data_IF_357622932246
#
_entry.id   IF_357622932246
#
_cell.length_a   1.000
_cell.length_b   1.000
_cell.length_c   1.000
_cell.angle_alpha   90.00
_cell.angle_beta   90.00
_cell.angle_gamma   90.00
#
_symmetry.space_group_name_H-M   'P 1'
#
loop_
_entity.id
_entity.type
_entity.pdbx_description
1 polymer ?
#
# COMPACT_ATOMS: atom_id res chain seq x y z
N UNK A 1 -8.67 -1.64 17.69
CA UNK A 1 -7.54 -2.01 17.51
C UNK A 1 -7.05 -0.53 16.77
N UNK A 2 -5.74 -0.19 16.86
CA UNK A 2 -5.25 0.88 16.36
C UNK A 2 -4.40 0.76 15.17
N UNK A 3 -4.12 -0.66 14.77
CA UNK A 3 -3.83 -1.41 13.65
C UNK A 3 -5.26 -1.67 13.51
N UNK A 4 -5.29 -2.08 11.81
CA UNK A 4 -5.90 -2.65 10.99
C UNK A 4 -5.42 -3.25 9.37
N UNK A 5 -5.71 -3.97 8.93
CA UNK A 5 -5.43 -4.74 7.47
C UNK A 5 -6.94 -5.01 6.60
N UNK A 6 -6.65 -4.07 5.33
CA UNK A 6 -8.34 -4.02 4.79
C UNK A 6 -7.80 -4.64 3.09
N UNK A 7 -8.53 -5.22 2.55
CA UNK A 7 -8.16 -5.38 1.22
C UNK A 7 -7.93 -4.76 0.37
N UNK A 8 -7.04 -4.62 -0.41
CA UNK A 8 -7.17 -3.62 -1.75
C UNK A 8 -7.42 -4.48 -2.95
N UNK A 9 -6.65 -5.57 -2.84
CA UNK A 9 -7.15 -6.50 -4.39
C UNK A 9 -7.70 -7.50 -4.22
N UNK A 10 -8.06 -8.59 -4.79
CA UNK A 10 -8.47 -10.17 -4.28
C UNK A 10 -8.41 -10.62 -5.99
N UNK A 11 -7.68 -11.10 -5.91
CA UNK A 11 -7.81 -12.55 -7.52
C UNK A 11 -8.39 -13.85 -6.86
N UNK A 12 -8.89 -14.49 -7.93
CA UNK A 12 -8.85 -15.73 -7.78
C UNK A 12 -8.88 -16.72 -8.73
N UNK A 13 -8.01 -17.91 -8.96
CA UNK A 13 -7.57 -18.73 -9.96
C UNK A 13 -7.35 -20.09 -9.31
N UNK A 14 -8.08 -20.75 -10.18
CA UNK A 14 -7.85 -22.03 -9.94
C UNK A 14 -7.97 -23.06 -8.13
N UNK A 15 -9.10 -22.36 -7.52
CA UNK A 15 -9.26 -22.81 -6.22
C UNK A 15 -8.23 -22.42 -5.52
N UNK A 16 -7.34 -21.47 -5.52
CA UNK A 16 -6.12 -20.63 -4.45
C UNK A 16 -6.91 -18.99 -4.98
N UNK A 17 -6.95 -17.95 -3.77
CA UNK A 17 -7.30 -16.81 -3.99
C UNK A 17 -5.59 -15.79 -3.19
N UNK A 18 -5.42 -15.07 -4.17
CA UNK A 18 -4.84 -14.12 -3.48
C UNK A 18 -5.22 -13.02 -2.89
N UNK A 19 -4.86 -12.37 -1.59
CA UNK A 19 -5.52 -11.29 -1.28
C UNK A 19 -4.62 -10.05 -0.99
N UNK A 20 -4.51 -9.10 -1.54
CA UNK A 20 -3.71 -7.96 -1.14
C UNK A 20 -4.58 -7.03 0.24
N UNK A 21 -3.65 -6.98 1.51
CA UNK A 21 -4.42 -6.00 2.64
C UNK A 21 -3.14 -4.51 2.49
N UNK A 22 -4.21 -3.59 2.23
CA UNK A 22 -3.27 -2.63 2.91
C UNK A 22 -3.70 -2.24 4.97
N UNK A 23 -2.32 -1.91 5.80
CA UNK A 23 -2.14 -1.78 7.04
C UNK A 23 -2.79 -0.27 6.88
N UNK A 24 -3.63 -0.27 8.12
CA UNK A 24 -4.39 1.08 8.51
C UNK A 24 -3.81 1.18 9.93
N UNK A 25 -3.53 2.61 9.80
CA UNK A 25 -3.13 3.07 11.66
C UNK A 25 -3.97 4.70 11.92
N UNK A 26 -4.86 4.14 13.14
CA UNK A 26 -5.83 5.16 13.49
C UNK A 26 -6.38 5.36 12.49
N UNK A 27 -6.65 4.86 11.45
CA UNK A 27 -8.09 4.71 10.06
C UNK A 27 -6.84 5.74 8.83
N UNK A 28 -5.78 5.97 9.25
CA UNK A 28 -4.70 5.95 7.94
C UNK A 28 -4.48 5.04 7.24
N UNK A 29 -4.26 5.17 6.02
CA UNK A 29 -3.00 4.37 5.32
C UNK A 29 -1.70 4.30 5.51
N UNK A 30 -1.14 3.51 5.93
CA UNK A 30 -0.07 2.80 5.85
C UNK A 30 0.66 2.81 4.44
N UNK A 31 1.38 3.05 3.91
CA UNK A 31 1.67 3.47 2.56
C UNK A 31 3.59 2.63 2.56
N UNK A 32 3.64 2.35 1.12
CA UNK A 32 4.44 1.57 0.46
C UNK A 32 4.82 0.12 1.07
N UNK A 33 3.66 -0.75 2.04
CA UNK A 33 3.38 -1.61 2.13
C UNK A 33 2.56 -2.98 1.97
N UNK A 34 2.17 -3.57 1.19
CA UNK A 34 1.10 -4.42 0.91
C UNK A 34 1.74 -5.80 1.45
N UNK A 35 1.05 -6.43 2.67
CA UNK A 35 0.76 -8.02 2.89
C UNK A 35 0.25 -8.81 1.70
N UNK A 36 0.59 -9.69 1.38
CA UNK A 36 -0.15 -10.49 0.45
C UNK A 36 -0.27 -11.80 1.39
N UNK A 37 -1.72 -11.94 0.84
CA UNK A 37 -2.37 -13.96 1.54
C UNK A 37 -3.16 -14.53 0.50
N UNK A 38 -2.44 -15.75 0.66
CA UNK A 38 -3.05 -16.89 -0.42
C UNK A 38 -3.52 -17.60 0.35
N UNK A 39 -4.83 -18.14 0.12
CA UNK A 39 -5.79 -18.83 1.05
C UNK A 39 -6.29 -19.87 0.00
N UNK A 40 -6.61 -21.42 -0.25
CA UNK A 40 -7.08 -22.33 -0.67
C UNK A 40 -8.73 -22.09 -0.54
N UNK A 41 -9.12 -22.88 -1.62
CA UNK A 41 -10.71 -23.34 -1.86
C UNK A 41 -11.17 -23.77 -0.42
N UNK A 42 -10.49 -24.15 0.64
CA UNK A 42 -11.14 -24.30 2.05
C UNK A 42 -10.80 -23.01 3.07
N UNK A 43 -10.34 -22.05 2.44
CA UNK A 43 -10.28 -20.44 3.21
C UNK A 43 -8.98 -21.04 4.29
N UNK A 44 -8.13 -21.95 4.21
CA UNK A 44 -6.97 -22.24 4.87
C UNK A 44 -5.93 -21.05 4.19
N UNK A 45 -5.13 -20.16 4.96
CA UNK A 45 -3.86 -19.45 4.60
C UNK A 45 -2.45 -20.71 4.09
N UNK A 46 -2.17 -20.68 2.91
CA UNK A 46 -1.45 -21.10 2.65
C UNK A 46 -0.07 -20.76 1.94
N UNK A 47 -0.09 -19.01 2.33
CA UNK A 47 0.82 -18.39 2.37
C UNK A 47 0.90 -16.85 2.85
N UNK A 48 2.07 -16.35 3.37
CA UNK A 48 2.21 -15.15 3.97
C UNK A 48 3.17 -14.64 3.10
N UNK A 49 2.58 -13.20 2.79
CA UNK A 49 4.58 -12.60 1.89
C UNK A 49 4.41 -10.93 1.97
N UNK A 50 5.09 -9.97 1.77
CA UNK A 50 5.17 -8.76 1.69
C UNK A 50 5.83 -8.29 3.10
N UNK A 51 4.99 -6.80 3.23
CA UNK A 51 5.79 -5.92 4.99
C UNK A 51 4.44 -5.34 5.44
N UNK A 52 5.14 -5.01 6.81
CA UNK A 52 4.02 -4.82 8.01
C UNK A 52 4.53 -3.85 8.42
N UNK A 53 4.47 -2.87 8.74
CA UNK A 53 5.06 -1.78 10.28
C UNK A 53 4.96 -2.85 10.81
N UNK A 54 5.41 -2.62 12.56
CA UNK A 54 5.40 -2.92 13.79
C UNK A 54 5.57 -1.84 14.54
N UNK A 55 5.11 -2.01 15.65
CA UNK A 55 5.13 -0.70 16.48
C UNK A 55 5.17 1.19 16.22
N UNK A 56 3.94 0.63 15.29
CA UNK A 56 3.27 2.47 15.07
C UNK A 56 3.15 3.27 15.79
N UNK A 57 2.59 2.73 17.04
CA UNK A 57 2.19 3.52 18.25
C UNK A 57 3.95 4.69 18.81
N UNK A 58 5.40 3.84 18.43
CA UNK A 58 6.47 4.24 18.61
C UNK A 58 6.83 5.01 17.44
N UNK A 59 6.73 4.97 16.34
CA UNK A 59 6.95 5.64 15.31
C UNK A 59 7.28 7.07 14.91
N UNK A 60 8.30 7.62 15.41
CA UNK A 60 8.08 9.34 15.72
C UNK A 60 7.25 10.01 14.95
N UNK A 61 7.37 10.02 13.20
CA UNK A 61 6.46 10.78 12.64
C UNK A 61 5.23 10.46 12.50
N UNK A 62 4.00 9.46 13.43
CA UNK A 62 2.33 9.35 13.20
C UNK A 62 2.69 10.09 14.95
N UNK A 63 3.70 10.62 15.57
CA UNK A 63 3.69 11.33 16.37
C UNK A 63 3.46 12.48 16.43
N UNK A 64 3.51 13.30 15.65
CA UNK A 64 3.90 14.74 15.31
C UNK A 64 2.33 14.99 15.22
N UNK A 65 2.19 16.71 15.26
CA UNK A 65 0.68 16.91 15.13
C UNK A 65 1.20 18.25 14.56
N UNK A 66 1.82 19.04 14.17
CA UNK A 66 2.00 20.17 13.28
C UNK A 66 2.57 19.55 11.94
N UNK A 67 1.08 19.27 11.20
CA UNK A 67 1.11 18.58 9.98
C UNK A 67 0.39 19.70 8.92
N UNK A 68 1.42 20.04 7.71
CA UNK A 68 0.57 21.26 7.36
C UNK A 68 -0.69 20.61 6.57
N UNK A 69 -1.25 21.73 6.55
CA UNK A 69 -2.67 21.33 5.68
C UNK A 69 -2.16 20.70 4.47
N UNK A 70 -3.50 20.35 3.77
CA UNK A 70 -3.52 20.02 1.89
C UNK A 70 -2.85 21.07 0.78
N UNK A 71 -3.04 22.35 1.12
CA UNK A 71 -2.71 23.47 0.32
C UNK A 71 -1.08 23.77 0.46
N UNK A 72 -1.07 23.97 2.24
CA UNK A 72 0.47 23.94 2.05
C UNK A 72 1.30 22.84 2.19
N UNK A 73 1.09 21.86 1.96
CA UNK A 73 1.70 20.45 1.55
C UNK A 73 2.18 20.62 0.46
N UNK A 74 0.97 20.76 -0.97
CA UNK A 74 0.93 21.03 -2.23
C UNK A 74 1.44 22.34 -2.45
N UNK A 75 1.21 23.59 -1.71
CA UNK A 75 2.06 24.82 -2.24
C UNK A 75 3.77 24.15 -2.21
N UNK A 76 4.03 23.83 -1.23
CA UNK A 76 5.54 23.27 -1.21
C UNK A 76 6.08 22.65 -1.54
N UNK A 77 5.00 21.71 -1.80
CA UNK A 77 5.61 20.27 -3.21
C UNK A 77 5.81 21.01 -4.59
N UNK A 78 5.39 21.93 -4.90
CA UNK A 78 5.30 22.84 -5.98
C UNK A 78 6.72 23.45 -6.08
N UNK A 79 6.65 24.22 -4.89
CA UNK A 79 8.12 25.25 -5.25
C UNK A 79 9.24 23.99 -5.01
N UNK A 80 9.37 23.23 -3.92
CA UNK A 80 10.71 22.22 -3.63
C UNK A 80 10.91 21.24 -4.82
N UNK A 81 9.74 20.77 -5.64
CA UNK A 81 9.70 20.34 -7.09
C UNK A 81 10.36 20.96 -8.36
N UNK A 82 9.83 22.58 -8.28
CA UNK A 82 10.08 23.55 -9.48
C UNK A 82 8.61 22.87 -10.44
N UNK A 83 8.00 23.06 -10.09
CA UNK A 83 6.63 22.43 -11.04
C UNK A 83 6.07 23.77 -11.43
N UNK A 84 5.65 23.95 -12.72
CA UNK A 84 5.63 25.36 -13.26
C UNK A 84 4.19 25.60 -12.72
N UNK A 85 3.70 27.00 -12.52
CA UNK A 85 2.21 27.32 -12.31
C UNK A 85 1.00 26.83 -13.57
N UNK A 86 1.17 26.85 -14.42
CA UNK A 86 0.34 26.11 -15.27
C UNK A 86 0.31 24.61 -15.49
N UNK A 87 0.72 23.93 -14.92
CA UNK A 87 0.42 22.77 -14.85
C UNK A 87 -0.45 22.07 -14.33
N UNK A 88 -1.22 21.24 -14.84
CA UNK A 88 -2.33 20.32 -14.89
C UNK A 88 -2.41 19.49 -13.89
N UNK A 89 -3.10 19.43 -12.66
CA UNK A 89 -3.69 18.63 -11.90
C UNK A 89 -4.00 17.18 -12.53
N UNK A 90 -3.44 16.67 -12.39
CA UNK A 90 -4.22 15.25 -13.47
C UNK A 90 -3.94 13.72 -12.13
N UNK A 91 -5.37 13.12 -12.27
CA UNK A 91 -5.31 12.38 -11.34
C UNK A 91 -4.68 11.03 -11.68
N UNK A 92 -3.46 10.49 -10.51
CA UNK A 92 -2.99 9.35 -11.01
C UNK A 92 -3.27 8.23 -10.82
N UNK A 93 -3.71 6.90 -11.18
CA UNK A 93 -3.80 5.88 -10.78
C UNK A 93 -2.84 5.06 -10.85
N UNK A 94 -2.02 4.51 -9.69
CA UNK A 94 -0.94 3.19 -9.85
C UNK A 94 -1.48 1.63 -9.49
N UNK A 95 -2.03 1.47 -10.69
CA UNK A 95 -1.65 -0.11 -10.38
C UNK A 95 -0.38 -1.04 -9.64
N UNK A 96 -0.27 -1.22 -8.72
CA UNK A 96 0.91 -2.28 -8.54
C UNK A 96 1.05 -3.19 -9.69
N UNK A 97 1.35 -2.88 -10.90
CA UNK A 97 2.22 -3.97 -11.74
C UNK A 97 3.19 -5.50 -10.99
N UNK A 98 2.53 -6.76 -10.88
CA UNK A 98 2.98 -7.82 -10.75
C UNK A 98 3.54 -8.54 -11.66
N UNK A 99 5.32 -8.52 -12.13
CA UNK A 99 5.30 -8.76 -12.76
C UNK A 99 5.42 -10.18 -12.41
N UNK A 100 5.18 -11.70 -12.81
CA UNK A 100 5.04 -12.88 -12.34
C UNK A 100 6.48 -13.37 -13.39
N UNK A 101 7.65 -13.69 -12.45
CA UNK A 101 8.69 -14.33 -13.17
C UNK A 101 8.19 -15.71 -13.91
N UNK A 102 8.53 -15.55 -15.17
CA UNK A 102 8.36 -16.68 -15.80
C UNK A 102 9.72 -17.90 -15.31
N UNK A 103 8.68 -19.05 -14.26
CA UNK A 103 9.36 -20.22 -14.53
C UNK A 103 10.10 -20.82 -15.88
N UNK A 104 11.25 -21.09 -15.91
CA UNK A 104 11.90 -21.80 -17.05
C UNK A 104 11.53 -23.41 -16.59
N UNK A 105 11.00 -24.02 -17.20
CA UNK A 105 11.33 -26.09 -16.81
C UNK A 105 12.26 -25.88 -17.59
N UNK A 106 13.65 -26.18 -16.83
CA UNK A 106 14.45 -27.23 -17.69
C UNK A 106 13.98 -29.04 -18.07
N UNK A 107 14.12 -29.08 -19.06
CA UNK A 107 13.63 -30.66 -19.65
C UNK A 107 14.57 -31.22 -19.61
#
# INVERSE_FOLDING_TARGET
MNVDSQPTNKDTKENKTEVRLAQTYKNYKVYVQDLIVKVDKNGVITTVSGKVVQNLDQQPNLTITNFLSKNEAKSTLRTTLQIPSDSTETKFFSEALVYKKKEVYHS
#
